data_IF_104920130928
#
_entry.id   IF_104920130928
#
_cell.length_a   1.000
_cell.length_b   1.000
_cell.length_c   1.000
_cell.angle_alpha   90.00
_cell.angle_beta   90.00
_cell.angle_gamma   90.00
#
_symmetry.space_group_name_H-M   'P 1'
#
loop_
_entity.id
_entity.type
_entity.pdbx_description
1 polymer ?
#
# COMPACT_ATOMS: atom_id res chain seq x y z
N UNK A 1 -6.87 -17.80 2.94
CA UNK A 1 -7.75 -16.65 3.37
C UNK A 1 -6.93 -15.27 3.64
N UNK A 2 -7.05 -14.28 3.45
CA UNK A 2 -6.30 -13.06 4.04
C UNK A 2 -6.38 -13.14 5.69
N UNK A 3 -5.30 -13.72 6.12
CA UNK A 3 -5.37 -12.88 7.87
C UNK A 3 -5.67 -11.88 8.26
N UNK A 4 -5.75 -11.52 9.08
CA UNK A 4 -5.76 -10.38 10.14
C UNK A 4 -4.42 -9.43 10.37
N UNK A 5 -3.89 -8.85 9.50
CA UNK A 5 -2.46 -9.09 9.44
C UNK A 5 -1.80 -7.57 10.02
N UNK A 6 -2.27 -6.75 10.35
CA UNK A 6 -2.03 -5.99 11.73
C UNK A 6 -2.85 -5.16 12.44
N UNK A 7 -2.35 -4.59 13.60
CA UNK A 7 -3.34 -4.71 14.57
C UNK A 7 -3.24 -3.04 14.95
N UNK A 8 -3.90 -1.84 14.78
CA UNK A 8 -3.95 -0.21 14.33
C UNK A 8 -3.02 -0.06 15.30
N UNK A 9 -3.29 -0.43 16.92
CA UNK A 9 -2.52 0.31 17.72
C UNK A 9 -1.03 0.04 17.10
N UNK A 10 -0.31 -1.14 16.86
CA UNK A 10 0.94 -1.47 16.70
C UNK A 10 1.30 -0.91 14.91
N UNK A 11 0.39 -0.18 14.23
CA UNK A 11 0.94 0.93 13.25
C UNK A 11 0.82 1.95 13.30
N UNK A 12 0.66 2.45 14.32
CA UNK A 12 0.67 4.05 15.40
C UNK A 12 2.08 3.79 16.04
N UNK A 13 1.99 2.99 16.74
CA UNK A 13 3.44 2.30 17.15
C UNK A 13 4.60 2.34 16.19
N UNK A 14 4.82 2.34 14.65
CA UNK A 14 5.54 1.79 14.09
C UNK A 14 5.51 3.13 13.62
N UNK A 15 4.52 3.92 13.14
CA UNK A 15 4.63 5.43 13.05
C UNK A 15 4.96 6.42 13.59
N UNK A 16 4.96 5.99 15.32
CA UNK A 16 5.62 7.14 15.74
C UNK A 16 7.11 6.51 15.91
N UNK A 17 7.90 5.70 15.68
CA UNK A 17 8.79 5.52 15.76
C UNK A 17 9.75 5.78 14.45
N UNK A 18 8.74 5.82 13.46
CA UNK A 18 9.36 5.88 12.29
C UNK A 18 9.43 7.93 12.09
N UNK A 19 9.22 8.39 12.87
CA UNK A 19 9.12 10.01 12.81
C UNK A 19 10.04 10.32 14.03
N UNK A 20 11.08 9.64 14.73
CA UNK A 20 11.46 9.25 15.88
C UNK A 20 12.99 9.31 14.86
N UNK A 21 14.26 10.57 15.31
CA UNK A 21 15.15 10.83 14.47
C UNK A 21 16.04 9.61 14.56
N UNK A 22 16.52 8.63 16.00
CA UNK A 22 17.38 7.46 16.34
C UNK A 22 16.52 6.24 15.29
N UNK A 23 15.31 6.13 15.60
CA UNK A 23 14.73 4.87 14.89
C UNK A 23 14.81 5.29 13.31
N UNK A 24 14.35 6.33 12.38
CA UNK A 24 14.22 6.88 11.69
C UNK A 24 15.76 6.45 10.61
N UNK A 25 16.58 6.88 11.97
CA UNK A 25 18.36 6.71 10.75
C UNK A 25 18.32 5.49 11.36
N UNK A 26 18.16 4.35 12.51
CA UNK A 26 18.42 3.15 12.40
C UNK A 26 17.84 2.17 11.09
N UNK A 27 16.59 2.38 10.90
CA UNK A 27 16.01 2.00 9.64
C UNK A 27 16.67 2.29 8.49
N UNK A 28 16.86 3.71 8.09
CA UNK A 28 17.72 4.06 6.83
C UNK A 28 19.29 3.00 6.57
N UNK A 29 19.94 2.71 7.87
CA UNK A 29 21.54 1.49 8.15
C UNK A 29 21.15 0.59 7.66
N UNK A 30 19.67 -0.19 7.47
CA UNK A 30 19.19 -1.59 7.51
C UNK A 30 18.68 -1.68 5.90
N UNK A 31 18.37 0.00 5.41
CA UNK A 31 17.64 -0.10 3.99
C UNK A 31 18.96 0.08 3.02
N UNK A 32 20.05 1.10 3.45
CA UNK A 32 20.81 1.68 2.59
C UNK A 32 21.36 0.77 1.49
N UNK A 33 21.84 -0.69 1.86
CA UNK A 33 22.46 -1.45 1.01
C UNK A 33 21.30 -2.12 0.19
N UNK A 34 19.72 -1.77 0.30
CA UNK A 34 18.54 -2.50 -0.28
C UNK A 34 18.41 -2.67 -1.69
N UNK A 35 18.77 -3.42 -2.26
CA UNK A 35 18.76 -3.07 -3.85
C UNK A 35 17.45 -2.10 -4.05
N UNK A 36 18.37 -1.15 -5.36
CA UNK A 36 17.50 0.54 -5.92
C UNK A 36 16.63 -0.24 -7.03
N UNK A 37 15.54 0.58 -6.96
CA UNK A 37 14.43 0.15 -8.17
C UNK A 37 13.98 1.83 -9.03
N UNK A 38 13.44 1.25 -10.03
CA UNK A 38 13.25 2.55 -10.73
C UNK A 38 11.45 1.83 -11.04
N UNK A 39 11.29 3.33 -11.23
CA UNK A 39 9.89 3.00 -11.40
C UNK A 39 9.53 3.84 -12.73
N UNK A 40 8.94 3.65 -13.63
CA UNK A 40 8.49 4.21 -15.03
C UNK A 40 7.62 5.80 -14.86
N UNK A 41 8.58 6.75 -15.62
CA UNK A 41 8.03 7.93 -15.56
C UNK A 41 8.14 8.96 -13.55
N UNK A 42 8.91 8.02 -13.06
CA UNK A 42 9.26 9.11 -11.78
C UNK A 42 10.66 8.98 -11.36
N UNK A 43 10.98 10.26 -11.51
CA UNK A 43 12.52 10.91 -11.19
C UNK A 43 12.74 11.66 -9.68
N UNK A 44 13.25 11.66 -8.97
CA UNK A 44 13.81 11.65 -7.61
C UNK A 44 15.14 12.34 -7.73
N UNK A 45 15.09 13.63 -6.73
CA UNK A 45 16.08 14.44 -6.78
C UNK A 45 17.74 14.00 -6.54
N UNK A 46 18.55 13.89 -7.08
CA UNK A 46 20.14 13.61 -6.08
C UNK A 46 19.90 13.20 -4.88
N UNK A 47 20.65 12.30 -4.09
CA UNK A 47 20.45 11.48 -3.06
C UNK A 47 19.49 11.21 -2.88
N UNK A 48 18.54 11.22 -3.41
CA UNK A 48 17.03 10.30 -2.80
C UNK A 48 17.05 9.02 -3.83
N UNK A 49 16.72 8.16 -3.13
CA UNK A 49 16.65 6.44 -4.35
C UNK A 49 15.38 5.50 -3.35
N UNK A 50 14.63 5.23 -4.14
CA UNK A 50 13.93 3.80 -3.95
C UNK A 50 14.62 2.75 -3.99
N UNK A 51 13.98 2.27 -2.71
CA UNK A 51 14.85 0.72 -2.31
C UNK A 51 13.91 -0.37 -2.21
N UNK A 52 14.13 -1.23 -2.31
CA UNK A 52 13.33 -2.58 -2.15
C UNK A 52 14.06 -3.54 -1.49
N UNK A 53 13.68 -4.37 -0.24
CA UNK A 53 14.22 -5.33 0.32
C UNK A 53 13.04 -6.49 0.52
N UNK A 54 13.53 -7.51 0.30
CA UNK A 54 12.14 -8.59 0.94
C UNK A 54 12.93 -9.47 1.72
N UNK A 55 11.89 -9.61 2.41
CA UNK A 55 11.39 -10.85 3.80
C UNK A 55 12.55 -10.42 4.91
N UNK A 56 13.03 -8.96 5.22
CA UNK A 56 13.69 -8.11 6.21
C UNK A 56 13.16 -8.41 6.96
N UNK A 57 11.56 -8.67 7.69
CA UNK A 57 10.62 -8.89 8.78
C UNK A 57 10.43 -10.45 8.70
N UNK A 58 11.30 -11.30 7.77
CA UNK A 58 11.14 -13.00 8.16
C UNK A 58 10.19 -13.87 9.64
N UNK A 59 11.01 -13.04 10.45
CA UNK A 59 11.40 -13.24 11.83
C UNK A 59 10.03 -13.38 12.40
N UNK A 60 9.13 -12.19 12.24
CA UNK A 60 7.81 -11.22 12.55
C UNK A 60 6.64 -11.97 11.60
N UNK A 61 6.72 -11.79 10.61
CA UNK A 61 5.95 -11.42 9.16
C UNK A 61 6.44 -13.44 8.62
N UNK A 62 5.37 -14.20 8.76
CA UNK A 62 5.47 -15.46 8.07
C UNK A 62 4.93 -15.77 6.29
N UNK A 63 4.02 -14.59 6.10
CA UNK A 63 3.94 -14.51 4.66
C UNK A 63 4.98 -13.82 3.86
N UNK A 64 5.21 -13.93 2.52
CA UNK A 64 6.10 -13.25 1.85
C UNK A 64 5.78 -11.74 1.89
N UNK A 65 6.81 -11.14 1.87
CA UNK A 65 6.46 -9.42 1.98
C UNK A 65 8.11 -8.85 1.30
N UNK A 66 7.38 -7.54 1.15
CA UNK A 66 8.71 -6.58 0.71
C UNK A 66 8.50 -5.38 1.40
N UNK A 67 9.68 -4.76 1.32
CA UNK A 67 9.25 -3.23 1.67
C UNK A 67 9.97 -2.28 0.89
N UNK A 68 9.01 -1.63 0.55
CA UNK A 68 9.66 -0.07 -0.93
C UNK A 68 9.94 1.02 0.44
N UNK A 69 11.36 2.09 0.05
CA UNK A 69 11.29 3.15 0.96
C UNK A 69 11.70 4.18 -0.12
N UNK A 70 11.76 5.23 0.14
CA UNK A 70 12.39 5.95 -0.19
C UNK A 70 13.41 6.68 0.27
N UNK A 71 14.50 6.43 0.52
CA UNK A 71 16.05 6.64 1.14
C UNK A 71 16.48 8.31 0.71
N UNK A 72 17.12 8.79 1.72
CA UNK A 72 17.98 10.10 1.35
C UNK A 72 19.17 10.05 2.00
N UNK A 73 20.17 9.74 0.82
CA UNK A 73 21.78 9.23 1.59
C UNK A 73 22.20 10.41 1.86
N UNK A 74 21.87 11.70 1.82
CA UNK A 74 22.63 12.87 2.09
C UNK A 74 22.64 13.36 3.26
N UNK A 75 21.23 13.24 3.64
CA UNK A 75 20.36 12.96 5.60
C UNK A 75 20.37 12.23 6.44
N UNK A 76 20.87 10.36 5.64
CA UNK A 76 20.67 9.66 6.23
C UNK A 76 19.21 9.06 6.85
N UNK A 77 18.42 9.33 6.49
CA UNK A 77 16.96 9.14 6.75
C UNK A 77 16.16 8.32 5.70
N UNK A 78 15.27 8.16 6.37
CA UNK A 78 13.87 7.64 5.15
C UNK A 78 12.61 8.29 5.29
N UNK A 79 12.11 8.88 3.94
CA UNK A 79 11.79 9.81 3.72
C UNK A 79 9.99 9.35 3.68
N UNK A 80 9.72 8.20 3.02
CA UNK A 80 8.20 7.08 2.69
C UNK A 80 8.87 5.66 3.27
N UNK A 81 8.08 4.91 3.46
CA UNK A 81 7.93 3.48 4.17
C UNK A 81 6.82 2.98 3.34
N UNK A 82 6.73 1.96 2.52
CA UNK A 82 5.56 0.96 2.54
C UNK A 82 5.92 -0.38 2.48
N UNK A 83 5.21 -0.84 3.16
CA UNK A 83 5.30 -2.93 3.75
C UNK A 83 3.88 -3.07 2.83
N UNK A 84 4.73 -4.08 2.00
CA UNK A 84 3.46 -4.89 0.77
C UNK A 84 3.72 -6.33 1.60
N UNK A 85 2.74 -6.93 1.24
CA UNK A 85 2.37 -8.76 1.36
C UNK A 85 2.11 -8.99 0.28
N UNK A 86 2.50 -9.90 0.37
CA UNK A 86 2.01 -10.93 -1.11
C UNK A 86 1.18 -12.15 -0.91
N UNK A 87 0.16 -11.90 -1.51
CA UNK A 87 -1.05 -12.74 -1.08
C UNK A 87 -0.89 -13.98 -2.17
N UNK A 88 -0.76 -15.39 -1.13
CA UNK A 88 -0.57 -16.50 -1.91
C UNK A 88 -1.97 -16.49 -2.75
N UNK A 89 -2.08 -16.57 -3.67
CA UNK A 89 -3.41 -17.08 -4.55
C UNK A 89 -3.22 -17.90 -5.84
N UNK A 90 -3.93 -19.47 -5.97
CA UNK A 90 -3.80 -20.39 -6.41
C UNK A 90 -5.10 -20.02 -7.28
N UNK A 91 -6.17 -19.55 -7.57
CA UNK A 91 -6.86 -19.72 -8.11
C UNK A 91 -6.87 -18.49 -9.20
N UNK A 92 -6.05 -17.13 -8.84
CA UNK A 92 -6.42 -16.41 -10.19
C UNK A 92 -5.11 -16.27 -10.91
N UNK A 93 -4.14 -17.18 -10.86
CA UNK A 93 -2.88 -17.32 -11.51
C UNK A 93 -2.25 -15.73 -11.62
N UNK A 94 -2.40 -15.06 -10.49
CA UNK A 94 -1.45 -14.06 -10.50
C UNK A 94 -1.14 -14.11 -8.73
N UNK A 95 -0.11 -12.59 -8.05
CA UNK A 95 0.24 -12.56 -7.39
C UNK A 95 -0.44 -11.67 -6.49
N UNK A 96 -1.62 -11.48 -6.12
CA UNK A 96 -2.25 -10.02 -5.14
C UNK A 96 -1.48 -9.18 -3.93
N UNK A 97 -1.16 -8.54 -3.81
CA UNK A 97 -0.69 -7.64 -3.05
C UNK A 97 -1.52 -7.18 -2.13
N UNK A 98 -1.19 -7.24 -0.52
CA UNK A 98 -2.02 -5.87 0.19
C UNK A 98 -0.71 -4.74 0.57
N UNK A 99 -1.11 -3.38 0.60
CA UNK A 99 -0.23 -2.49 1.29
C UNK A 99 -0.80 -2.58 2.74
N UNK A 100 -0.24 -2.82 3.57
CA UNK A 100 -0.18 -3.07 5.56
C UNK A 100 0.45 -1.97 5.96
N UNK A 101 1.18 -1.27 5.50
CA UNK A 101 1.52 -0.04 5.87
C UNK A 101 2.75 1.15 4.87
N UNK A 102 1.58 2.25 4.97
CA UNK A 102 1.74 3.10 4.29
C UNK A 102 2.36 4.84 5.04
N UNK A 103 3.49 4.31 5.19
CA UNK A 103 4.23 6.02 6.10
C UNK A 103 4.96 7.05 5.31
N UNK A 104 4.53 7.97 5.32
CA UNK A 104 5.67 9.15 5.19
C UNK A 104 5.79 10.42 5.41
N UNK A 105 7.02 10.79 5.70
CA UNK A 105 7.47 12.12 6.93
C UNK A 105 6.87 12.95 6.16
N UNK A 106 6.12 13.92 7.46
CA UNK A 106 5.95 15.68 7.16
C UNK A 106 6.87 16.50 7.20
N UNK A 107 8.63 16.07 7.41
CA UNK A 107 9.00 16.58 7.35
C UNK A 107 9.15 17.93 6.24
N UNK A 108 9.35 19.05 6.00
CA UNK A 108 8.96 19.78 4.81
C UNK A 108 10.22 19.50 3.60
N UNK A 109 11.55 19.22 4.15
CA UNK A 109 12.71 19.08 2.85
C UNK A 109 12.55 17.81 2.03
N UNK A 110 11.61 16.92 2.61
CA UNK A 110 11.43 15.65 1.44
C UNK A 110 10.04 15.65 0.40
N UNK A 111 8.84 17.01 0.75
CA UNK A 111 7.61 17.48 0.28
C UNK A 111 8.02 16.97 -1.32
N UNK A 112 8.69 17.55 -1.85
CA UNK A 112 8.71 17.53 -3.28
C UNK A 112 8.85 16.62 -3.47
N UNK A 113 9.63 15.70 -2.92
CA UNK A 113 9.65 13.87 -3.51
C UNK A 113 8.91 13.39 -3.30
N UNK A 114 8.03 13.65 -2.48
CA UNK A 114 6.90 12.79 -1.43
C UNK A 114 5.41 13.42 -2.27
N UNK A 115 5.46 14.47 -3.12
CA UNK A 115 4.43 14.67 -3.71
C UNK A 115 3.90 13.61 -4.95
N UNK A 116 2.52 12.90 -4.64
CA UNK A 116 1.93 11.44 -5.12
C UNK A 116 2.99 10.61 -5.52
N UNK A 117 3.82 10.29 -4.59
CA UNK A 117 4.85 9.14 -4.38
C UNK A 117 4.22 8.06 -4.04
N UNK A 118 3.22 8.24 -3.17
CA UNK A 118 2.29 6.91 -2.69
C UNK A 118 1.67 6.34 -3.86
N UNK A 119 1.04 7.15 -4.79
CA UNK A 119 -0.02 7.12 -5.95
C UNK A 119 0.86 6.51 -6.96
N UNK A 120 1.87 6.70 -7.31
CA UNK A 120 3.05 6.65 -8.07
C UNK A 120 3.35 4.79 -7.80
N UNK A 121 3.74 5.06 -7.04
CA UNK A 121 4.10 3.45 -6.03
C UNK A 121 2.91 2.57 -6.29
N UNK A 122 1.74 2.68 -6.02
CA UNK A 122 0.84 2.14 -6.47
C UNK A 122 0.26 1.95 -7.62
N UNK A 123 0.29 2.58 -8.68
CA UNK A 123 -0.27 2.16 -9.82
C UNK A 123 1.25 1.75 -10.90
N UNK A 124 1.91 2.36 -10.76
CA UNK A 124 3.25 2.07 -11.41
C UNK A 124 4.13 1.26 -11.21
N UNK A 125 4.22 0.82 -9.95
CA UNK A 125 5.07 -0.19 -9.83
C UNK A 125 4.01 -1.40 -9.04
N UNK A 126 3.46 -1.37 -7.85
CA UNK A 126 2.83 -2.43 -7.46
C UNK A 126 2.16 -3.08 -8.59
N UNK A 127 0.61 -2.74 -9.08
CA UNK A 127 -0.17 -2.44 -9.76
C UNK A 127 -0.04 -3.71 -11.14
N UNK A 128 1.20 -2.81 -11.87
CA UNK A 128 2.09 -3.05 -13.08
C UNK A 128 2.82 -4.55 -13.13
N UNK A 129 3.55 -5.19 -11.49
CA UNK A 129 4.10 -6.09 -11.59
C UNK A 129 3.24 -7.41 -10.59
N UNK A 130 2.28 -6.70 -10.05
CA UNK A 130 0.96 -7.82 -9.37
C UNK A 130 -0.32 -8.21 -9.80
N UNK A 131 -0.48 -7.08 -10.99
CA UNK A 131 -1.92 -7.23 -11.32
C UNK A 131 -3.29 -6.91 -10.38
N UNK A 132 -3.05 -7.22 -9.16
CA UNK A 132 -4.43 -6.62 -8.04
C UNK A 132 -3.73 -6.23 -7.02
N UNK A 133 -3.81 -5.37 -6.80
CA UNK A 133 -3.91 -4.65 -5.19
C UNK A 133 -5.10 -4.64 -4.37
N UNK A 134 -5.02 -5.27 -3.17
CA UNK A 134 -6.24 -5.40 -1.99
C UNK A 134 -6.11 -4.72 -0.96
N UNK A 135 -7.33 -3.72 -0.50
CA UNK A 135 -6.67 -2.95 0.57
C UNK A 135 -7.06 -3.63 2.06
N UNK A 136 -6.08 -3.54 3.17
CA UNK A 136 -5.94 -4.33 4.92
C UNK A 136 -7.27 -4.26 5.50
N UNK A 137 -7.51 -4.37 6.46
CA UNK A 137 -8.46 -4.87 6.50
C UNK A 137 -8.16 -3.83 8.36
N UNK A 138 -7.54 -2.80 8.28
CA UNK A 138 -7.54 -1.50 8.97
C UNK A 138 -7.21 -0.22 8.66
N UNK A 139 -8.61 -0.01 7.93
CA UNK A 139 -8.06 1.87 7.33
C UNK A 139 -8.19 2.74 8.42
N UNK A 140 -7.58 3.41 8.55
CA UNK A 140 -7.33 4.54 9.07
C UNK A 140 -8.10 5.61 8.37
N UNK A 141 -8.66 6.67 8.70
CA UNK A 141 -9.29 7.65 7.54
C UNK A 141 -8.72 8.00 6.55
N UNK A 142 -7.34 8.44 6.99
CA UNK A 142 -6.15 8.93 6.02
C UNK A 142 -5.88 7.93 4.49
N UNK A 143 -5.88 6.29 5.34
CA UNK A 143 -6.07 5.49 4.48
C UNK A 143 -7.41 4.79 3.62
N UNK A 144 -8.34 5.46 4.00
CA UNK A 144 -9.77 5.54 2.91
C UNK A 144 -9.58 6.11 1.94
N UNK A 145 -9.21 7.71 2.78
CA UNK A 145 -9.33 8.53 1.74
C UNK A 145 -7.98 8.03 0.82
N UNK A 146 -7.14 7.79 0.95
CA UNK A 146 -6.03 7.35 -0.33
C UNK A 146 -6.79 6.30 -1.09
N UNK A 147 -7.16 5.41 -0.65
CA UNK A 147 -7.74 4.02 -1.59
C UNK A 147 -8.95 4.47 -1.79
N UNK A 148 -9.71 5.43 -1.69
CA UNK A 148 -10.80 6.31 -2.86
C UNK A 148 -10.08 7.25 -3.81
N UNK A 149 -9.33 7.66 -3.70
CA UNK A 149 -8.37 8.44 -4.63
C UNK A 149 -7.98 7.29 -5.76
N UNK A 150 -7.27 6.40 -5.14
CA UNK A 150 -6.86 5.32 -5.73
C UNK A 150 -8.20 4.15 -6.68
N UNK A 151 -9.23 4.41 -6.20
CA UNK A 151 -10.38 3.52 -7.07
C UNK A 151 -10.63 4.74 -8.12
N UNK A 152 -10.62 6.19 -7.50
CA UNK A 152 -11.12 6.81 -8.96
C UNK A 152 -9.75 7.03 -10.11
N UNK A 153 -8.71 7.25 -9.68
CA UNK A 153 -7.94 6.79 -10.85
C UNK A 153 -7.46 5.35 -11.47
N UNK A 154 -7.88 4.78 -10.80
CA UNK A 154 -8.08 3.13 -11.51
C UNK A 154 -9.49 3.23 -12.29
N UNK A 155 -10.76 4.30 -12.22
CA UNK A 155 -11.80 4.01 -13.19
C UNK A 155 -11.18 4.76 -14.33
N UNK A 156 -10.67 5.68 -13.58
CA UNK A 156 -10.08 6.74 -15.08
C UNK A 156 -8.90 6.21 -16.05
N UNK A 157 -7.89 5.24 -15.75
CA UNK A 157 -7.11 4.25 -16.30
C UNK A 157 -8.14 3.27 -16.81
N UNK A 158 -9.41 2.76 -16.69
CA UNK A 158 -9.82 1.30 -17.38
C UNK A 158 -9.45 0.18 -16.99
N UNK A 159 -8.80 0.83 -15.25
CA UNK A 159 -8.99 -0.58 -14.74
C UNK A 159 -9.80 -1.19 -13.72
N UNK A 160 -10.10 -1.93 -13.41
CA UNK A 160 -11.62 -3.06 -12.40
C UNK A 160 -11.32 -2.54 -11.21
N UNK A 161 -12.35 -2.15 -10.46
CA UNK A 161 -12.75 -1.55 -9.24
C UNK A 161 -13.63 -2.80 -8.64
N UNK A 162 -13.37 -3.25 -7.41
CA UNK A 162 -14.25 -3.93 -7.16
C UNK A 162 -14.26 -3.95 -5.25
N UNK A 163 -15.86 -4.27 -4.78
CA UNK A 163 -15.92 -4.54 -3.46
C UNK A 163 -15.98 -5.60 -2.96
N UNK A 164 -15.19 -6.44 -2.36
CA UNK A 164 -15.41 -7.49 -1.66
C UNK A 164 -15.73 -7.61 -0.20
N UNK A 165 -16.84 -8.77 0.00
CA UNK A 165 -16.95 -8.87 1.59
C UNK A 165 -16.31 -10.41 2.14
N UNK A 166 -15.40 -10.53 2.73
CA UNK A 166 -14.83 -12.04 3.00
C UNK A 166 -15.96 -13.04 3.99
N UNK A 167 -16.70 -12.29 4.14
CA UNK A 167 -17.80 -13.33 5.24
C UNK A 167 -18.83 -13.66 4.41
N UNK A 168 -19.46 -13.31 3.34
CA UNK A 168 -20.36 -13.41 2.66
C UNK A 168 -20.21 -13.92 1.34
N UNK A 169 -18.60 -13.79 0.85
CA UNK A 169 -18.27 -13.69 -0.25
C UNK A 169 -18.56 -12.86 -1.48
N UNK A 170 -18.93 -12.38 -1.28
CA UNK A 170 -19.80 -11.14 -2.55
C UNK A 170 -18.97 -10.75 -3.17
N UNK A 171 -19.03 -10.26 -4.47
CA UNK A 171 -18.11 -9.19 -5.14
C UNK A 171 -18.70 -8.35 -5.59
N UNK A 172 -18.77 -7.26 -5.64
CA UNK A 172 -19.23 -6.37 -6.05
C UNK A 172 -18.43 -5.34 -7.06
N UNK A 173 -18.67 -5.32 -8.59
CA UNK A 173 -18.10 -4.59 -9.56
C UNK A 173 -18.33 -2.73 -9.85
N UNK A 174 -17.21 -2.49 -9.44
CA UNK A 174 -17.31 -0.59 -9.43
C UNK A 174 -17.32 -0.12 -10.50
N UNK A 175 -18.03 0.56 -11.22
CA UNK A 175 -18.00 1.20 -12.74
C UNK A 175 -17.97 2.36 -12.77
N UNK A 176 -18.55 3.23 -11.96
CA UNK A 176 -18.66 4.56 -12.28
C UNK A 176 -17.98 5.78 -10.87
N UNK A 177 -17.87 6.90 -11.34
CA UNK A 177 -17.10 7.50 -9.70
C UNK A 177 -18.25 7.61 -8.89
N UNK A 178 -19.58 7.38 -9.11
CA UNK A 178 -20.85 7.68 -8.08
C UNK A 178 -20.78 6.54 -7.30
N UNK A 179 -20.66 5.47 -8.42
CA UNK A 179 -20.61 4.36 -7.42
C UNK A 179 -19.21 3.96 -6.42
N UNK A 180 -18.09 4.86 -6.58
CA UNK A 180 -17.24 4.91 -5.72
C UNK A 180 -17.58 5.71 -4.50
N UNK A 181 -18.38 6.55 -4.37
CA UNK A 181 -18.85 7.39 -3.62
C UNK A 181 -20.27 6.56 -2.47
N UNK A 182 -20.90 5.39 -3.34
CA UNK A 182 -21.35 4.53 -2.64
C UNK A 182 -21.02 3.72 -1.48
N UNK A 183 -20.11 2.99 -2.77
CA UNK A 183 -19.66 2.25 -2.23
C UNK A 183 -18.29 2.53 -0.35
N UNK A 184 -17.52 3.45 -0.92
CA UNK A 184 -17.46 4.32 0.21
C UNK A 184 -17.93 3.54 1.96
N UNK A 185 -19.13 4.18 1.60
CA UNK A 185 -19.75 3.54 2.78
C UNK A 185 -19.88 1.95 3.07
N UNK A 186 -20.23 1.59 2.18
CA UNK A 186 -20.11 0.50 2.56
C UNK A 186 -19.44 -0.29 2.85
N UNK A 187 -18.51 -0.14 2.25
CA UNK A 187 -16.46 -0.85 2.46
C UNK A 187 -16.03 -0.24 3.90
N UNK A 188 -16.28 0.94 4.33
CA UNK A 188 -15.55 1.39 5.35
C UNK A 188 -16.40 2.42 6.36
N UNK A 189 -18.25 2.33 5.82
CA UNK A 189 -19.03 3.02 6.73
C UNK A 189 -19.73 2.24 7.68
N UNK A 190 -19.62 0.90 7.82
CA UNK A 190 -20.64 0.08 9.00
C UNK A 190 -19.76 -0.17 9.54
N UNK A 191 -19.31 -0.05 11.40
CA UNK A 191 -18.28 0.24 12.31
C UNK A 191 -18.93 -1.88 12.94
N UNK A 192 -19.49 -2.58 12.19
CA UNK A 192 -19.78 -3.82 12.56
C UNK A 192 -19.30 -4.88 11.35
N UNK A 193 -19.01 -4.50 10.38
CA UNK A 193 -18.81 -5.18 9.18
C UNK A 193 -17.49 -5.17 8.05
N UNK A 194 -17.08 -3.74 8.60
CA UNK A 194 -16.16 -3.01 7.92
C UNK A 194 -14.64 -3.65 7.75
N UNK A 195 -14.37 -3.99 8.94
CA UNK A 195 -13.31 -4.94 9.03
C UNK A 195 -12.56 -6.64 7.72
N UNK A 196 -14.29 -6.85 7.26
CA UNK A 196 -14.31 -8.08 6.36
C UNK A 196 -14.58 -7.33 4.95
N UNK A 197 -14.34 -6.21 4.42
CA UNK A 197 -15.03 -5.34 3.57
C UNK A 197 -13.73 -5.03 3.09
N UNK A 198 -13.15 -5.71 1.68
CA UNK A 198 -11.96 -4.88 1.12
C UNK A 198 -12.38 -4.27 -0.18
N UNK A 199 -11.22 -3.26 -0.92
CA UNK A 199 -11.54 -2.56 -2.19
C UNK A 199 -10.15 -3.18 -2.86
N UNK A 200 -10.95 -4.18 -3.93
CA UNK A 200 -9.78 -4.84 -5.03
C UNK A 200 -9.47 -3.32 -6.17
N UNK A 201 -8.57 -3.43 -6.56
CA UNK A 201 -7.97 -2.59 -7.85
C UNK A 201 -7.62 -3.91 -8.60
N UNK A 202 -7.68 -4.07 -9.88
CA UNK A 202 -7.15 -4.98 -10.72
C UNK A 202 -6.95 -4.65 -12.38
N UNK A 203 -5.59 -5.16 -12.96
CA UNK A 203 -5.74 -5.12 -14.40
C UNK A 203 -6.45 -6.29 -15.36
N UNK A 204 -6.95 -7.24 -14.22
CA UNK A 204 -7.72 -8.34 -14.91
C UNK A 204 -9.28 -7.99 -14.64
N UNK A 205 -10.10 -8.80 -15.30
CA UNK A 205 -10.82 -9.09 -14.31
C UNK A 205 -10.97 -10.48 -13.61
N UNK A 206 -11.49 -10.40 -12.28
CA UNK A 206 -12.02 -10.89 -11.32
C UNK A 206 -13.21 -12.38 -11.35
N UNK A 207 -13.05 -13.46 -11.46
CA UNK A 207 -13.87 -14.26 -11.41
C UNK A 207 -15.21 -13.55 -10.73
N UNK A 208 -16.24 -13.50 -11.03
CA UNK A 208 -17.87 -13.60 -10.08
C UNK A 208 -18.38 -14.73 -9.86
#
# INVERSE_FOLDING_TARGET
MPTKLVNATKVNEVFAHLNEGQDNRALYSQLSNAQEITIKGLTVSPGYRLVRIDDRLKDRITQSHFELALINDVSEDVAYYNRVLIQPDSFLNCRPVTQVLVWRTQKRQHRKELYDLAGRVFLRYLLEKYDVIVSDMNQTHDGMSFWQARMFDALAYGLKVYAYDMQSCELHEIKTDDEVGHYEQWLWGDPGHYQNRLAIISKLKLPS
#
